data_IF_031923423926
#
_entry.id   IF_031923423926
#
_cell.length_a   1.000
_cell.length_b   1.000
_cell.length_c   1.000
_cell.angle_alpha   90.00
_cell.angle_beta   90.00
_cell.angle_gamma   90.00
#
_symmetry.space_group_name_H-M   'P 1'
#
loop_
_entity.id
_entity.type
_entity.pdbx_description
1 polymer ?
#
# COMPACT_ATOMS: atom_id res chain seq x y z
N UNK A 1 -46.94 29.77 25.64
CA UNK A 1 -47.34 29.04 24.34
C UNK A 1 -46.46 27.75 24.59
N UNK A 2 -47.19 26.70 24.53
CA UNK A 2 -46.59 25.46 24.20
C UNK A 2 -47.09 24.39 23.02
N UNK A 3 -46.35 23.92 22.18
CA UNK A 3 -46.75 23.28 21.00
C UNK A 3 -47.10 21.85 21.45
N UNK A 4 -48.80 21.31 21.46
CA UNK A 4 -48.90 20.31 21.46
C UNK A 4 -48.85 19.31 20.22
N UNK A 5 -48.03 18.81 20.62
CA UNK A 5 -47.35 17.75 19.49
C UNK A 5 -48.36 16.99 18.83
N UNK A 6 -49.13 17.50 17.94
CA UNK A 6 -50.40 16.86 16.93
C UNK A 6 -49.52 16.34 15.93
N UNK A 7 -49.50 14.93 16.33
CA UNK A 7 -48.92 13.85 15.91
C UNK A 7 -50.01 13.19 14.64
N UNK A 8 -50.08 12.88 13.81
CA UNK A 8 -50.99 12.76 12.72
C UNK A 8 -51.49 11.07 13.35
N UNK A 9 -52.52 11.40 13.59
CA UNK A 9 -53.22 10.19 13.62
C UNK A 9 -53.63 9.21 12.17
N UNK A 10 -53.16 8.36 12.09
CA UNK A 10 -53.53 7.41 10.90
C UNK A 10 -54.68 6.50 11.53
N UNK A 11 -55.82 6.75 11.53
CA UNK A 11 -56.86 5.25 11.89
C UNK A 11 -56.49 4.09 10.83
N UNK A 12 -56.13 3.27 11.43
CA UNK A 12 -55.66 1.70 10.68
C UNK A 12 -57.33 1.26 10.77
N UNK A 13 -57.69 0.31 10.08
CA UNK A 13 -58.88 -0.66 9.89
C UNK A 13 -58.66 -1.78 9.21
N UNK A 14 -58.54 -2.69 10.42
CA UNK A 14 -58.74 -4.41 9.49
C UNK A 14 -60.17 -4.77 9.24
N UNK A 15 -60.10 -5.41 8.11
CA UNK A 15 -61.17 -6.09 7.50
C UNK A 15 -62.21 -7.36 8.18
N UNK A 16 -62.63 -7.23 8.76
CA UNK A 16 -63.48 -8.67 9.34
C UNK A 16 -65.36 -9.03 8.83
N UNK A 17 -65.45 -10.15 9.40
CA UNK A 17 -66.34 -10.95 8.57
C UNK A 17 -67.65 -10.10 8.96
N UNK A 18 -67.51 -9.07 9.63
CA UNK A 18 -69.20 -8.42 9.78
C UNK A 18 -68.37 -6.58 9.38
N UNK A 19 -67.88 -6.27 8.98
CA UNK A 19 -67.12 -4.82 9.06
C UNK A 19 -65.99 -4.50 9.10
N UNK A 20 -65.62 -3.61 10.08
CA UNK A 20 -64.46 -2.71 10.06
C UNK A 20 -63.93 -2.62 11.24
N UNK A 21 -62.76 -3.48 11.76
CA UNK A 21 -62.40 -3.09 13.07
C UNK A 21 -60.89 -2.33 13.37
N UNK A 22 -60.92 -1.05 14.12
CA UNK A 22 -60.16 -0.20 14.47
C UNK A 22 -58.35 -0.96 15.30
N UNK A 23 -57.87 -0.48 14.49
CA UNK A 23 -56.46 -1.21 14.87
C UNK A 23 -56.01 -0.23 15.85
N UNK A 24 -55.15 -0.46 17.03
CA UNK A 24 -54.75 0.58 17.72
C UNK A 24 -53.23 0.16 17.49
N UNK A 25 -52.19 0.51 17.01
CA UNK A 25 -50.58 0.29 16.97
C UNK A 25 -50.07 1.22 17.56
N UNK A 26 -49.45 0.46 18.85
CA UNK A 26 -48.72 1.23 20.14
C UNK A 26 -47.37 1.81 19.35
N UNK A 27 -46.92 2.61 20.30
CA UNK A 27 -45.68 3.61 19.91
C UNK A 27 -44.55 2.59 20.34
N UNK A 28 -44.32 1.58 21.40
CA UNK A 28 -43.76 0.62 21.39
C UNK A 28 -43.78 -0.54 20.00
N UNK A 29 -44.74 -0.84 19.26
CA UNK A 29 -45.25 -1.60 17.79
C UNK A 29 -43.63 -0.94 16.77
N UNK A 30 -44.06 0.74 16.65
CA UNK A 30 -43.13 1.36 15.78
C UNK A 30 -41.75 1.98 16.61
N UNK A 31 -41.60 1.78 17.82
CA UNK A 31 -40.61 2.09 18.00
C UNK A 31 -39.38 0.76 17.96
N UNK A 32 -39.81 -0.62 17.91
CA UNK A 32 -39.18 -2.05 17.74
C UNK A 32 -38.74 -1.96 16.18
N UNK A 33 -39.75 -1.36 15.73
CA UNK A 33 -38.98 -1.74 14.12
C UNK A 33 -37.82 -0.59 13.83
N UNK A 34 -38.01 0.61 14.04
CA UNK A 34 -37.21 1.26 13.78
C UNK A 34 -35.65 1.52 14.81
N UNK A 35 -35.99 0.34 15.70
CA UNK A 35 -34.69 0.28 16.55
C UNK A 35 -34.03 -1.17 15.42
N UNK A 36 -35.09 -2.08 14.94
CA UNK A 36 -34.68 -2.83 14.25
C UNK A 36 -33.77 -2.43 12.77
N UNK A 37 -34.18 -1.45 12.07
CA UNK A 37 -33.83 -0.39 10.77
C UNK A 37 -32.34 -0.59 11.55
N UNK A 38 -32.23 1.13 12.18
CA UNK A 38 -31.08 1.08 13.07
C UNK A 38 -29.78 -0.23 13.30
N UNK A 39 -30.08 -0.97 13.79
CA UNK A 39 -29.31 -1.94 14.18
C UNK A 39 -28.72 -3.01 12.94
N UNK A 40 -29.84 -3.08 12.13
CA UNK A 40 -28.87 -3.56 10.59
C UNK A 40 -27.86 -2.38 9.83
N UNK A 41 -28.17 -1.43 10.19
CA UNK A 41 -27.37 -0.21 9.37
C UNK A 41 -26.04 -0.47 10.22
N UNK A 42 -26.77 -0.51 11.22
CA UNK A 42 -24.96 -0.33 11.86
C UNK A 42 -24.18 -1.81 11.81
N UNK A 43 -24.75 -2.81 11.83
CA UNK A 43 -23.97 -4.15 11.27
C UNK A 43 -23.32 -4.45 10.38
N UNK A 44 -24.39 -3.64 8.55
CA UNK A 44 -23.81 -3.29 7.95
C UNK A 44 -22.25 -2.88 7.82
N UNK A 45 -22.44 -1.14 8.15
CA UNK A 45 -21.10 -0.77 8.51
C UNK A 45 -20.05 -1.52 9.30
N UNK A 46 -20.15 -1.67 9.91
CA UNK A 46 -19.34 -3.16 10.67
C UNK A 46 -19.23 -4.21 10.09
N UNK A 47 -19.38 -4.50 8.86
CA UNK A 47 -19.14 -5.74 7.96
C UNK A 47 -18.59 -5.18 7.02
N UNK A 48 -18.86 -4.21 6.68
CA UNK A 48 -18.22 -3.02 5.56
C UNK A 48 -16.62 -2.56 6.03
N UNK A 49 -16.29 -2.32 7.40
CA UNK A 49 -15.39 -1.99 8.21
C UNK A 49 -14.36 -3.36 8.21
N UNK A 50 -14.95 -4.37 8.22
CA UNK A 50 -14.24 -5.81 8.63
C UNK A 50 -13.52 -6.00 7.38
N UNK A 51 -14.67 -5.95 6.36
CA UNK A 51 -13.60 -6.31 5.00
C UNK A 51 -13.24 -5.43 4.63
N UNK A 52 -13.17 -3.98 5.19
CA UNK A 52 -11.78 -3.12 4.60
C UNK A 52 -10.35 -3.06 5.57
N UNK A 53 -11.02 -3.72 6.43
CA UNK A 53 -9.21 -4.26 7.33
C UNK A 53 -9.33 -5.62 6.77
N UNK A 54 -9.77 -6.29 6.27
CA UNK A 54 -9.06 -7.08 6.03
C UNK A 54 -8.64 -7.45 4.32
N UNK A 55 -8.86 -6.40 3.78
CA UNK A 55 -8.53 -6.53 2.31
C UNK A 55 -7.23 -6.00 2.31
N UNK A 56 -6.20 -5.67 2.59
CA UNK A 56 -5.46 -5.05 2.72
C UNK A 56 -4.22 -5.44 3.93
N UNK A 57 -3.70 -6.30 4.87
CA UNK A 57 -2.78 -6.35 6.10
C UNK A 57 -1.64 -7.23 5.64
N UNK A 58 -0.58 -7.05 6.60
CA UNK A 58 1.22 -7.82 6.45
C UNK A 58 0.62 -8.92 6.83
N UNK A 59 1.11 -9.94 5.79
CA UNK A 59 0.48 -11.49 6.30
C UNK A 59 2.04 -12.12 6.88
N UNK A 60 3.12 -11.47 6.53
CA UNK A 60 4.52 -11.63 6.54
C UNK A 60 5.86 -10.39 6.49
N UNK A 61 6.44 -10.23 7.76
CA UNK A 61 7.40 -9.08 7.56
C UNK A 61 8.54 -9.60 7.87
N UNK A 62 9.70 -9.55 6.94
CA UNK A 62 11.13 -9.53 7.64
C UNK A 62 11.78 -9.06 6.81
N UNK A 63 13.19 -9.91 7.05
CA UNK A 63 14.76 -9.27 7.08
C UNK A 63 15.58 -10.02 6.54
N UNK A 64 16.92 -10.16 6.04
CA UNK A 64 18.11 -10.71 5.52
C UNK A 64 18.84 -9.89 5.43
N UNK A 65 20.36 -9.93 4.74
CA UNK A 65 21.38 -9.43 4.20
C UNK A 65 21.57 -8.68 2.91
N UNK A 66 20.23 -8.82 2.43
CA UNK A 66 19.84 -8.61 1.15
C UNK A 66 18.74 -7.40 1.06
N UNK A 67 17.96 -6.98 2.21
CA UNK A 67 17.39 -6.13 2.31
C UNK A 67 16.20 -6.69 3.30
N UNK A 68 14.79 -5.89 3.63
CA UNK A 68 13.61 -6.21 4.39
C UNK A 68 12.56 -6.17 3.11
N UNK A 69 11.56 -7.70 3.78
CA UNK A 69 10.49 -7.89 3.26
C UNK A 69 9.03 -7.82 3.58
N UNK A 70 8.17 -7.32 2.94
CA UNK A 70 6.80 -7.42 3.38
C UNK A 70 6.03 -8.00 2.17
N UNK A 71 5.08 -9.22 2.91
CA UNK A 71 3.96 -9.60 1.83
C UNK A 71 2.38 -8.90 2.26
N UNK A 72 1.77 -8.79 1.78
CA UNK A 72 0.52 -8.15 1.55
C UNK A 72 -0.86 -8.99 1.36
N UNK A 73 -1.46 -9.17 2.10
CA UNK A 73 -3.12 -9.90 1.89
C UNK A 73 -3.48 -10.35 0.74
N UNK A 74 -2.83 -9.20 0.07
CA UNK A 74 -3.13 -9.05 -1.53
C UNK A 74 -2.55 -9.73 -2.41
N UNK A 75 -1.83 -10.18 -2.39
CA UNK A 75 -0.17 -11.15 -3.17
C UNK A 75 0.48 -9.95 -3.18
N UNK A 76 0.99 -8.54 -3.00
CA UNK A 76 1.77 -7.94 -3.00
C UNK A 76 2.63 -7.93 -2.63
N UNK A 77 4.22 -8.12 -3.22
CA UNK A 77 5.39 -8.37 -2.44
C UNK A 77 6.01 -6.81 -2.59
N UNK A 78 6.18 -6.30 -1.49
CA UNK A 78 7.16 -5.23 -1.09
C UNK A 78 8.67 -5.35 -0.41
N UNK A 79 10.10 -4.91 -1.15
CA UNK A 79 11.22 -5.01 -0.56
C UNK A 79 11.59 -3.86 -0.81
N UNK A 80 12.64 -3.92 0.26
CA UNK A 80 13.49 -2.17 0.24
C UNK A 80 14.80 -2.66 1.01
N UNK A 81 15.59 -1.88 0.74
CA UNK A 81 17.11 -1.89 1.30
C UNK A 81 18.03 -0.87 1.21
N UNK A 82 19.30 -0.52 1.55
CA UNK A 82 20.51 0.28 0.70
C UNK A 82 21.58 -0.76 0.36
N UNK A 83 22.13 -0.28 -0.38
CA UNK A 83 23.57 -1.16 -0.56
C UNK A 83 24.74 0.54 -0.43
N UNK A 84 25.50 0.05 0.27
CA UNK A 84 26.81 1.10 0.22
C UNK A 84 27.67 0.52 -0.91
N UNK A 85 28.44 2.13 -1.69
CA UNK A 85 28.84 1.66 -2.56
C UNK A 85 30.49 2.59 -2.44
N UNK A 86 31.40 2.11 -1.62
CA UNK A 86 33.10 2.53 -1.45
C UNK A 86 33.83 2.63 -2.98
N UNK A 87 34.32 3.51 -2.82
CA UNK A 87 35.22 3.86 -4.25
C UNK A 87 34.52 3.50 -5.43
N UNK A 88 33.47 4.01 -6.11
CA UNK A 88 32.91 3.56 -7.34
C UNK A 88 33.62 3.79 -8.44
N UNK A 89 34.37 2.29 -9.22
CA UNK A 89 34.41 1.93 -10.13
C UNK A 89 34.33 2.97 -11.52
N UNK A 90 34.85 3.91 -12.05
CA UNK A 90 34.65 4.50 -13.72
C UNK A 90 35.74 4.10 -13.98
N UNK A 91 36.01 3.22 -14.98
CA UNK A 91 37.49 2.92 -15.55
C UNK A 91 37.92 4.28 -16.00
N UNK A 92 39.32 4.53 -16.14
CA UNK A 92 39.95 4.65 -16.94
C UNK A 92 39.77 6.38 -17.49
N UNK A 93 39.01 6.65 -16.83
CA UNK A 93 38.80 8.22 -17.55
C UNK A 93 39.40 9.53 -16.96
N UNK A 94 39.81 10.28 -17.73
CA UNK A 94 40.30 11.46 -17.55
C UNK A 94 39.10 12.44 -16.40
N UNK A 95 40.43 12.26 -15.12
CA UNK A 95 40.28 13.10 -13.47
C UNK A 95 39.79 14.47 -13.70
N UNK A 96 38.30 14.52 -14.31
CA UNK A 96 37.62 15.75 -14.58
C UNK A 96 36.20 15.66 -13.84
N UNK A 97 35.80 17.04 -13.25
CA UNK A 97 34.57 17.43 -12.84
C UNK A 97 33.41 17.54 -13.86
N UNK A 98 33.77 17.71 -14.61
CA UNK A 98 33.04 18.33 -15.35
C UNK A 98 32.09 17.49 -16.40
N UNK A 99 33.10 15.68 -16.72
CA UNK A 99 32.43 14.90 -17.33
C UNK A 99 31.47 14.04 -16.83
N UNK A 100 30.34 13.39 -16.85
CA UNK A 100 29.68 12.48 -16.50
C UNK A 100 30.07 10.90 -17.00
N UNK A 101 30.36 10.00 -16.12
CA UNK A 101 30.42 8.28 -16.64
C UNK A 101 29.78 7.49 -15.90
N UNK A 102 29.58 6.24 -16.91
CA UNK A 102 28.73 4.92 -16.06
C UNK A 102 29.81 4.50 -15.02
N UNK A 103 29.86 4.24 -13.95
CA UNK A 103 30.61 3.02 -13.73
C UNK A 103 30.35 1.69 -13.86
N UNK A 104 31.06 0.57 -13.67
CA UNK A 104 30.72 -0.72 -13.34
C UNK A 104 29.25 -1.15 -12.94
N UNK A 105 29.20 -2.03 -13.71
CA UNK A 105 27.29 -2.57 -13.35
C UNK A 105 27.23 -3.35 -11.43
N UNK A 106 26.66 -2.60 -11.09
CA UNK A 106 26.17 -3.13 -9.77
C UNK A 106 24.51 -4.24 -9.59
N UNK A 107 25.18 -5.50 -8.99
CA UNK A 107 23.73 -5.84 -8.85
C UNK A 107 23.35 -5.82 -7.07
N UNK A 108 22.12 -5.96 -7.09
CA UNK A 108 21.10 -5.75 -5.78
C UNK A 108 20.38 -7.11 -6.07
N UNK A 109 20.55 -8.41 -5.44
CA UNK A 109 19.84 -9.27 -5.25
C UNK A 109 18.54 -9.23 -4.27
N UNK A 110 17.11 -9.53 -4.29
CA UNK A 110 16.12 -9.46 -3.35
C UNK A 110 16.06 -10.32 -2.07
N UNK A 111 15.36 -9.40 -1.15
CA UNK A 111 15.38 -10.64 -0.21
C UNK A 111 14.80 -11.48 -0.52
N UNK A 112 13.72 -11.69 -1.15
CA UNK A 112 12.62 -12.46 -1.45
C UNK A 112 12.65 -12.73 -3.01
N UNK A 113 12.47 -13.79 -3.84
CA UNK A 113 11.89 -13.82 -4.96
C UNK A 113 10.72 -13.79 -5.00
N UNK A 114 10.37 -12.69 -5.99
CA UNK A 114 9.08 -12.32 -6.62
C UNK A 114 8.89 -13.25 -8.22
N UNK A 115 7.19 -13.70 -8.08
CA UNK A 115 6.58 -14.29 -8.75
C UNK A 115 6.49 -13.34 -10.31
N UNK A 116 6.13 -11.90 -9.79
CA UNK A 116 6.14 -11.58 -11.25
C UNK A 116 7.10 -10.31 -11.14
N UNK A 117 7.31 -10.08 -12.65
CA UNK A 117 8.79 -8.81 -12.38
C UNK A 117 8.84 -7.32 -11.85
N UNK A 118 9.45 -6.87 -10.77
CA UNK A 118 9.35 -6.28 -10.14
C UNK A 118 9.30 -4.79 -10.96
N UNK A 119 8.61 -4.13 -9.98
CA UNK A 119 8.41 -3.02 -10.46
C UNK A 119 9.51 -2.11 -9.85
N UNK A 120 11.09 -1.45 -9.91
CA UNK A 120 12.18 -0.49 -9.22
C UNK A 120 12.18 0.64 -9.26
N UNK A 121 12.00 1.18 -8.08
CA UNK A 121 12.98 2.55 -7.66
C UNK A 121 14.34 2.57 -7.16
N UNK A 122 15.19 2.98 -7.33
CA UNK A 122 16.06 3.16 -6.73
C UNK A 122 16.55 5.09 -6.93
N UNK A 123 17.48 5.09 -5.55
CA UNK A 123 18.38 6.67 -6.04
C UNK A 123 19.57 6.41 -5.03
N UNK A 124 20.08 7.24 -5.65
CA UNK A 124 21.62 7.74 -4.95
C UNK A 124 21.69 8.68 -4.26
N UNK A 125 22.00 8.25 -2.43
CA UNK A 125 21.77 9.20 -1.69
C UNK A 125 23.85 9.60 -1.41
N UNK A 126 24.30 10.30 -2.45
CA UNK A 126 25.55 10.92 -1.59
C UNK A 126 25.96 12.44 -1.10
N UNK A 127 26.68 12.82 -1.19
CA UNK A 127 27.32 14.39 -0.86
C UNK A 127 28.10 14.98 -2.06
N UNK A 128 27.87 14.42 -3.26
CA UNK A 128 28.34 14.71 -4.84
C UNK A 128 27.19 14.32 -5.62
N UNK A 129 27.31 14.71 -6.82
CA UNK A 129 26.39 15.01 -8.11
C UNK A 129 26.73 13.63 -8.76
N UNK A 130 25.70 12.22 -8.28
CA UNK A 130 25.61 11.18 -8.82
C UNK A 130 24.35 10.74 -9.12
N UNK A 131 23.74 10.13 -10.10
CA UNK A 131 22.43 9.54 -10.26
C UNK A 131 22.54 8.00 -10.33
N UNK A 132 21.63 7.09 -10.14
CA UNK A 132 21.71 6.11 -10.55
C UNK A 132 20.67 5.44 -11.86
N UNK A 133 20.92 4.83 -12.87
CA UNK A 133 20.49 4.53 -13.98
C UNK A 133 20.09 3.16 -13.98
N UNK A 134 18.53 2.33 -13.36
CA UNK A 134 18.82 1.12 -13.71
C UNK A 134 19.01 0.69 -14.98
N UNK A 135 19.49 -1.13 -14.47
CA UNK A 135 20.22 -1.32 -16.12
C UNK A 135 19.18 -2.63 -16.23
N UNK A 136 19.42 -2.71 -17.81
CA UNK A 136 18.49 -3.91 -18.84
C UNK A 136 19.03 -5.57 -17.80
N UNK A 137 20.36 -5.19 -17.28
CA UNK A 137 20.58 -6.88 -16.30
C UNK A 137 20.10 -6.82 -15.23
N UNK A 138 19.64 -8.08 -14.54
CA UNK A 138 19.21 -8.82 -14.14
C UNK A 138 17.73 -9.54 -13.99
N UNK A 139 16.81 -10.32 -13.49
CA UNK A 139 16.02 -11.22 -14.01
C UNK A 139 14.44 -10.19 -13.84
N UNK A 140 14.72 -9.11 -12.59
CA UNK A 140 13.72 -8.33 -12.09
C UNK A 140 12.48 -9.27 -11.19
N UNK A 141 13.53 -10.57 -10.89
CA UNK A 141 12.54 -10.69 -10.20
C UNK A 141 13.26 -11.51 -8.96
N UNK A 142 14.45 -11.57 -8.76
CA UNK A 142 15.20 -12.12 -7.62
C UNK A 142 16.31 -11.16 -7.76
N UNK A 143 16.32 -10.16 -8.43
CA UNK A 143 17.86 -9.23 -8.85
C UNK A 143 17.43 -8.45 -9.39
N UNK A 144 18.28 -6.89 -9.30
CA UNK A 144 17.93 -5.90 -10.62
C UNK A 144 19.67 -5.44 -10.35
N UNK A 145 19.96 -4.75 -11.38
CA UNK A 145 21.06 -3.98 -11.91
C UNK A 145 20.89 -2.78 -11.98
N UNK A 146 22.07 -1.65 -11.82
CA UNK A 146 22.29 -0.66 -12.16
C UNK A 146 23.25 0.33 -12.25
N UNK A 147 23.48 1.38 -13.17
CA UNK A 147 24.67 1.50 -12.83
C UNK A 147 24.74 3.21 -12.03
N UNK A 148 25.74 3.66 -11.35
CA UNK A 148 26.46 4.83 -11.00
C UNK A 148 26.58 5.97 -12.09
N UNK A 149 25.77 6.75 -12.30
CA UNK A 149 26.51 8.02 -13.05
C UNK A 149 27.31 9.07 -12.75
N UNK A 150 28.46 9.13 -12.42
CA UNK A 150 28.83 10.41 -11.63
C UNK A 150 30.42 10.85 -12.60
N UNK A 151 31.29 12.26 -11.87
CA UNK A 151 32.68 12.58 -11.77
C UNK A 151 33.51 11.72 -11.56
N UNK A 152 34.64 11.42 -12.28
CA UNK A 152 35.55 10.96 -11.65
C UNK A 152 36.39 10.93 -10.02
N UNK A 153 36.06 12.37 -10.10
CA UNK A 153 36.53 13.19 -8.99
C UNK A 153 35.29 12.46 -7.73
N UNK A 154 34.10 12.18 -8.46
CA UNK A 154 33.33 12.12 -7.11
C UNK A 154 33.04 10.51 -6.79
N UNK A 155 33.88 10.01 -7.44
CA UNK A 155 33.88 8.48 -7.41
C UNK A 155 34.29 7.69 -6.41
N UNK A 156 35.49 8.53 -5.70
CA UNK A 156 35.82 7.93 -4.27
C UNK A 156 34.69 8.78 -3.04
N UNK A 157 33.67 9.15 -2.99
CA UNK A 157 32.81 9.75 -2.58
C UNK A 157 32.20 8.15 -1.77
N UNK A 158 31.28 8.58 -0.49
CA UNK A 158 30.87 7.22 -0.23
C UNK A 158 28.94 7.77 -0.91
N UNK A 159 28.86 6.95 -1.59
CA UNK A 159 27.68 6.67 -1.82
C UNK A 159 26.73 5.62 -1.69
N UNK A 160 25.31 5.78 -1.11
CA UNK A 160 24.39 4.84 -0.71
C UNK A 160 23.11 4.60 -1.48
N UNK A 161 23.00 3.51 -1.98
CA UNK A 161 21.96 3.40 -2.89
C UNK A 161 20.99 2.65 -2.03
N UNK A 162 19.75 3.98 -2.03
CA UNK A 162 18.83 3.13 -1.52
C UNK A 162 17.57 2.51 -2.65
N UNK A 163 16.97 1.63 -2.21
CA UNK A 163 15.97 0.99 -3.19
C UNK A 163 14.55 0.29 -2.95
N UNK A 164 13.55 0.80 -3.39
CA UNK A 164 12.38 -0.41 -3.12
C UNK A 164 11.99 -0.90 -4.33
N UNK A 165 11.51 -2.04 -4.66
CA UNK A 165 10.90 -3.39 -5.21
C UNK A 165 9.19 -3.50 -5.06
N UNK A 166 8.54 -3.71 -5.94
CA UNK A 166 7.51 -4.12 -5.81
C UNK A 166 6.95 -5.38 -6.91
N UNK A 167 6.50 -6.52 -6.78
CA UNK A 167 5.85 -7.55 -7.14
C UNK A 167 4.97 -8.49 -6.40
N UNK A 168 5.03 -9.47 -6.94
CA UNK A 168 3.99 -10.44 -5.97
C UNK A 168 4.63 -11.89 -5.47
N UNK A 169 3.86 -12.14 -4.21
CA UNK A 169 4.28 -13.71 -4.03
C UNK A 169 3.36 -14.42 -3.93
N UNK A 170 1.76 -14.23 -4.60
CA UNK A 170 0.54 -15.03 -4.63
C UNK A 170 0.45 -14.95 -6.09
#
# INVERSE_FOLDING_TARGET
MAQTNTGIIVPLFRKVKEGFQKVFITASNIMMADNKTTLQEKINDIDDDITTLNSNFIVEENKNSNGNYRKWSNGILEMWGKKALNNVNINNRPNTSTTVYNSIQYRITFPFASLSECIITCTNYSNTGAWVSLSTGGDRKSSFMFWLYCSPTSSGGSHYVCWRAMGTWK
#
